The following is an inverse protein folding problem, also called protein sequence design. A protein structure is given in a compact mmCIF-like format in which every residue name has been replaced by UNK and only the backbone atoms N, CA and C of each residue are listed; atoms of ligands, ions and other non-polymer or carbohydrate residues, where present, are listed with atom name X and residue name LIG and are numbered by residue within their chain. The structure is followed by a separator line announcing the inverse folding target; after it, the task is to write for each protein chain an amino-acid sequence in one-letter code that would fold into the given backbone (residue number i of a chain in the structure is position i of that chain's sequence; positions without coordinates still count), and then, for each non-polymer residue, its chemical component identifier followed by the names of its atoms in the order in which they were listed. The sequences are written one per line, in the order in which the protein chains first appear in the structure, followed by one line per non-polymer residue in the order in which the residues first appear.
data_IF_698805343735
#
_entry.id   IF_698805343735
#
_cell.length_a   1.000
_cell.length_b   1.000
_cell.length_c   1.000
_cell.angle_alpha   90.00
_cell.angle_beta   90.00
_cell.angle_gamma   90.00
#
_symmetry.space_group_name_H-M   'P 1'
#
loop_
_entity.id
_entity.type
_entity.pdbx_description
1 polymer ?
#
# COMPACT_ATOMS: atom_id res chain seq x y z
N UNK A 1 -24.17 11.38 -16.93
CA UNK A 1 -22.73 10.84 -16.00
C UNK A 1 -22.91 9.26 -15.52
N UNK A 2 -22.16 8.26 -16.07
CA UNK A 2 -22.04 6.86 -15.43
C UNK A 2 -20.93 6.24 -14.65
N UNK A 3 -21.58 6.58 -13.47
CA UNK A 3 -20.61 6.14 -12.14
C UNK A 3 -21.37 4.36 -11.23
N UNK A 4 -21.78 3.55 -12.54
CA UNK A 4 -21.55 2.42 -11.82
C UNK A 4 -20.86 1.84 -11.24
N UNK A 5 -20.76 0.75 -10.58
CA UNK A 5 -19.99 -0.03 -9.68
C UNK A 5 -20.09 -1.54 -9.77
N UNK A 6 -21.13 -1.83 -11.26
CA UNK A 6 -21.56 -3.00 -11.58
C UNK A 6 -21.11 -3.03 -12.60
N UNK A 7 -19.92 -3.86 -13.05
CA UNK A 7 -19.02 -3.92 -14.29
C UNK A 7 -18.72 -5.79 -14.12
N UNK A 8 -18.77 -5.84 -15.80
CA UNK A 8 -18.91 -7.30 -16.35
C UNK A 8 -17.77 -7.63 -16.02
N UNK A 9 -17.24 -9.39 -15.78
CA UNK A 9 -15.93 -9.51 -15.55
C UNK A 9 -15.34 -9.93 -17.01
N UNK A 10 -14.50 -9.54 -16.64
CA UNK A 10 -12.68 -9.61 -17.84
C UNK A 10 -12.19 -11.18 -17.95
N UNK A 11 -12.56 -12.02 -16.90
CA UNK A 11 -12.11 -13.18 -16.71
C UNK A 11 -12.13 -14.22 -17.67
N UNK A 12 -11.15 -14.99 -18.52
CA UNK A 12 -10.90 -15.27 -19.46
C UNK A 12 -10.72 -14.32 -20.80
N UNK A 13 -10.90 -12.48 -20.62
CA UNK A 13 -10.41 -12.24 -21.79
C UNK A 13 -8.67 -11.32 -21.48
N UNK A 14 -8.41 -11.75 -20.07
CA UNK A 14 -7.11 -11.20 -20.11
C UNK A 14 -5.79 -12.20 -19.64
N UNK A 15 -4.66 -12.53 -19.32
CA UNK A 15 -3.97 -13.76 -19.16
C UNK A 15 -3.87 -14.45 -17.34
N UNK A 16 -4.11 -15.14 -17.64
CA UNK A 16 -3.67 -16.09 -16.30
C UNK A 16 -3.48 -15.06 -15.12
N UNK A 17 -2.30 -14.19 -15.30
CA UNK A 17 -1.23 -13.96 -14.73
C UNK A 17 -1.81 -12.35 -14.60
N UNK A 18 -2.31 -11.84 -15.35
CA UNK A 18 -3.07 -10.77 -14.80
C UNK A 18 -4.14 -10.57 -14.66
N UNK A 19 -4.87 -11.93 -14.75
CA UNK A 19 -6.17 -12.15 -13.65
C UNK A 19 -5.74 -12.17 -12.37
N UNK A 20 -4.71 -13.34 -12.09
CA UNK A 20 -4.42 -13.28 -10.65
C UNK A 20 -4.08 -11.74 -9.61
N UNK A 21 -3.09 -11.48 -10.65
CA UNK A 21 -2.65 -9.64 -10.00
C UNK A 21 -4.33 -8.97 -10.02
N UNK A 22 -4.94 -9.02 -10.47
CA UNK A 22 -6.34 -8.49 -10.41
C UNK A 22 -6.93 -8.89 -8.97
N UNK A 23 -7.20 -10.51 -9.05
CA UNK A 23 -7.76 -10.83 -7.92
C UNK A 23 -6.72 -10.53 -6.52
N UNK A 24 -5.73 -10.57 -6.71
CA UNK A 24 -5.15 -10.42 -5.06
C UNK A 24 -4.82 -8.75 -5.38
N UNK A 25 -5.37 -7.77 -6.37
CA UNK A 25 -4.71 -6.32 -5.75
C UNK A 25 -6.27 -6.00 -5.08
N UNK A 26 -7.63 -6.52 -5.35
CA UNK A 26 -8.38 -6.31 -5.42
C UNK A 26 -9.28 -6.59 -4.16
N UNK A 27 -8.26 -7.56 -3.46
CA UNK A 27 -8.03 -8.16 -1.77
C UNK A 27 -7.55 -7.45 -1.10
N UNK A 28 -6.62 -6.75 -1.66
CA UNK A 28 -5.35 -5.63 -0.99
C UNK A 28 -6.52 -4.49 -0.55
N UNK A 29 -7.42 -4.25 -1.49
CA UNK A 29 -8.25 -3.22 -1.22
C UNK A 29 -8.95 -3.20 -0.15
N UNK A 30 -9.67 -4.64 -0.54
CA UNK A 30 -10.84 -4.94 0.84
C UNK A 30 -10.34 -4.99 1.98
N UNK A 31 -8.99 -5.44 1.78
CA UNK A 31 -8.35 -5.82 3.63
C UNK A 31 -8.28 -4.25 3.78
N UNK A 32 -7.57 -3.32 3.56
CA UNK A 32 -7.14 -2.13 3.94
C UNK A 32 -8.45 -1.52 3.94
N UNK A 33 -10.09 -1.69 3.54
CA UNK A 33 -11.12 -1.61 4.47
C UNK A 33 -11.47 -1.92 5.59
N UNK A 34 -11.47 -3.30 5.62
CA UNK A 34 -11.54 -4.03 6.69
C UNK A 34 -10.78 -3.58 7.63
N UNK A 35 -9.73 -3.39 7.65
CA UNK A 35 -8.42 -2.49 8.68
C UNK A 35 -8.71 -1.38 9.15
N UNK A 36 -9.50 -0.43 8.48
CA UNK A 36 -9.69 1.08 7.96
C UNK A 36 -8.72 1.90 8.30
N UNK A 37 -7.74 1.26 6.74
CA UNK A 37 -6.68 1.88 6.51
C UNK A 37 -7.34 2.94 5.09
N UNK A 38 -8.69 3.71 5.00
CA UNK A 38 -8.96 3.89 3.90
C UNK A 38 -9.04 5.37 4.26
N UNK A 39 -9.15 6.12 3.65
CA UNK A 39 -9.44 7.61 3.31
C UNK A 39 -10.10 8.18 2.08
N UNK A 40 -11.87 7.91 2.35
CA UNK A 40 -12.78 7.41 1.40
C UNK A 40 -12.71 6.97 0.02
N UNK A 41 -11.78 8.17 -0.96
CA UNK A 41 -11.80 8.02 -1.87
C UNK A 41 -10.36 7.89 -2.70
N UNK A 42 -9.46 8.51 -1.80
CA UNK A 42 -8.44 9.45 -1.58
C UNK A 42 -6.79 8.47 -2.34
N UNK A 43 -6.79 7.30 -1.36
CA UNK A 43 -5.81 6.75 -1.38
C UNK A 43 -5.48 5.42 -2.47
N UNK A 44 -4.78 5.34 -2.87
CA UNK A 44 -4.23 4.33 -4.09
C UNK A 44 -2.56 3.52 -4.15
N UNK A 45 -3.52 2.08 -4.52
CA UNK A 45 -2.37 1.26 -4.67
C UNK A 45 -2.19 0.54 -6.43
N UNK A 46 -0.86 0.54 -6.46
CA UNK A 46 -0.55 -0.02 -7.91
C UNK A 46 0.46 -1.00 -7.95
N UNK A 47 -0.13 -2.40 -8.76
CA UNK A 47 0.47 -3.40 -9.00
C UNK A 47 1.09 -3.49 -9.84
N UNK A 48 2.01 -4.00 -10.54
CA UNK A 48 2.58 -4.43 -11.60
C UNK A 48 1.96 -6.08 -11.93
N UNK A 49 1.79 -5.93 -13.35
CA UNK A 49 1.09 -7.47 -14.12
C UNK A 49 2.39 -8.05 -14.16
N UNK A 50 2.32 -9.42 -13.28
CA UNK A 50 3.51 -10.02 -13.67
C UNK A 50 3.79 -10.58 -15.31
N UNK A 51 4.70 -10.63 -16.01
CA UNK A 51 5.28 -10.95 -17.47
C UNK A 51 5.36 -9.40 -18.22
N UNK A 52 4.97 -8.67 -17.79
CA UNK A 52 5.25 -7.20 -18.10
C UNK A 52 6.19 -6.43 -17.31
N UNK A 53 6.36 -5.46 -17.95
CA UNK A 53 7.61 -4.31 -17.39
C UNK A 53 7.15 -3.08 -17.82
N UNK A 54 6.03 -2.19 -17.76
CA UNK A 54 5.41 -1.05 -18.69
C UNK A 54 3.59 -1.21 -18.17
N UNK A 55 3.20 -2.73 -17.44
CA UNK A 55 1.91 -1.86 -17.08
C UNK A 55 1.52 -2.41 -15.57
N UNK A 56 0.96 -1.98 -15.25
CA UNK A 56 0.48 -1.70 -13.84
C UNK A 56 -0.84 -2.08 -13.47
N UNK A 57 -1.74 -1.86 -12.45
CA UNK A 57 -3.30 -1.94 -11.94
C UNK A 57 -3.41 -1.22 -10.94
N UNK A 58 -4.43 -0.38 -11.08
CA UNK A 58 -4.65 0.96 -10.28
C UNK A 58 -6.53 0.67 -9.92
N UNK A 59 -6.92 1.33 -8.66
CA UNK A 59 -8.28 1.92 -8.55
C UNK A 59 -8.85 2.60 -9.48
N UNK A 60 -10.20 2.62 -9.88
CA UNK A 60 -10.91 3.57 -10.55
C UNK A 60 -10.88 4.89 -9.30
N UNK A 61 -10.66 6.15 -9.42
CA UNK A 61 -11.00 7.44 -8.64
C UNK A 61 -12.69 7.53 -8.48
N UNK A 62 -13.20 7.48 -7.60
CA UNK A 62 -14.29 7.86 -6.66
C UNK A 62 -14.93 6.47 -6.47
N UNK A 63 -14.36 5.14 -6.13
CA UNK A 63 -15.05 3.82 -5.77
C UNK A 63 -14.51 3.72 -4.36
N UNK A 64 -14.89 3.58 -3.62
CA UNK A 64 -14.51 3.23 -2.12
C UNK A 64 -13.44 1.89 -2.22
N UNK A 65 -13.04 1.33 -1.22
CA UNK A 65 -12.11 0.04 -1.16
C UNK A 65 -13.15 -0.75 -1.26
N UNK A 66 -14.16 -1.11 -0.62
CA UNK A 66 -15.09 -2.24 -0.69
C UNK A 66 -16.19 -2.46 -1.98
N UNK A 67 -15.43 -1.29 -3.00
CA UNK A 67 -16.14 -1.44 -3.49
C UNK A 67 -15.41 -2.33 -4.97
N UNK A 68 -14.40 -2.53 -4.79
CA UNK A 68 -12.99 -2.78 -6.09
C UNK A 68 -13.38 -4.34 -6.04
N UNK A 69 -13.19 -4.70 -7.43
CA UNK A 69 -12.99 -5.60 -7.69
C UNK A 69 -12.16 -6.11 -8.79
N UNK A 70 -11.62 -7.14 -8.76
CA UNK A 70 -10.55 -7.82 -10.38
C UNK A 70 -11.03 -6.92 -11.24
N UNK A 71 -12.26 -7.03 -11.16
CA UNK A 71 -12.88 -6.89 -13.00
C UNK A 71 -12.86 -4.66 -12.99
N UNK A 72 -12.91 -4.72 -11.85
CA UNK A 72 -12.89 -2.76 -11.86
C UNK A 72 -12.08 -1.95 -11.85
N UNK A 73 -11.08 -3.02 -11.92
CA UNK A 73 -9.29 -2.25 -11.80
C UNK A 73 -9.08 -1.88 -13.53
N UNK A 74 -8.45 -0.54 -13.17
CA UNK A 74 -7.81 -0.10 -14.48
C UNK A 74 -6.76 -0.62 -14.83
N UNK A 75 -5.83 -0.75 -15.96
CA UNK A 75 -5.30 -0.87 -16.33
C UNK A 75 -4.21 0.25 -16.96
N UNK A 76 -3.27 0.57 -16.86
CA UNK A 76 -2.15 1.96 -16.64
C UNK A 76 -0.73 1.50 -17.40
N UNK A 77 -0.17 2.38 -18.23
CA UNK A 77 1.32 2.29 -18.33
C UNK A 77 2.16 2.75 -16.97
N UNK A 78 3.53 2.92 -17.42
CA UNK A 78 4.35 3.37 -16.09
C UNK A 78 4.55 4.81 -15.95
N UNK A 79 4.11 5.40 -17.14
CA UNK A 79 3.84 6.92 -17.31
C UNK A 79 2.15 7.08 -16.86
N UNK A 80 1.08 6.21 -16.40
CA UNK A 80 -0.46 6.62 -15.73
C UNK A 80 -0.95 6.88 -16.83
N UNK A 81 -0.97 6.52 -18.27
CA UNK A 81 -1.56 6.55 -19.51
C UNK A 81 -2.83 5.37 -19.25
N UNK A 82 -3.82 5.38 -19.10
CA UNK A 82 -4.74 4.33 -19.60
C UNK A 82 -4.76 3.38 -20.80
N UNK A 83 -4.56 2.46 -20.50
CA UNK A 83 -4.10 1.48 -21.26
C UNK A 83 -5.87 0.76 -21.82
N UNK A 84 -6.25 -0.07 -20.45
CA UNK A 84 -7.65 -0.24 -20.52
C UNK A 84 -8.33 0.24 -18.90
N UNK A 85 -9.48 0.41 -19.00
CA UNK A 85 -10.48 0.79 -17.83
C UNK A 85 -11.86 -0.22 -18.32
N UNK A 86 -13.02 -0.04 -17.41
CA UNK A 86 -14.40 -0.75 -17.55
C UNK A 86 -14.90 0.34 -18.19
N UNK A 87 -16.50 0.57 -18.80
CA UNK A 87 -17.20 1.57 -19.14
C UNK A 87 -17.79 2.14 -18.03
N UNK A 88 -17.43 3.74 -17.67
CA UNK A 88 -17.41 4.55 -17.10
C UNK A 88 -16.78 6.01 -17.40
N UNK A 89 -17.73 6.67 -16.60
CA UNK A 89 -16.73 7.89 -16.77
C UNK A 89 -16.17 8.15 -15.06
N UNK A 90 -15.40 7.02 -14.33
CA UNK A 90 -14.28 6.96 -13.46
C UNK A 90 -13.31 7.19 -14.14
N UNK A 91 -12.09 8.05 -13.53
CA UNK A 91 -10.71 7.98 -14.30
C UNK A 91 -9.94 7.38 -13.22
N UNK A 92 -8.69 7.85 -13.49
CA UNK A 92 -7.59 7.58 -12.23
C UNK A 92 -7.03 8.78 -11.38
N UNK A 93 -7.14 8.60 -10.19
CA UNK A 93 -6.17 9.38 -9.65
C UNK A 93 -4.79 9.88 -10.50
N UNK A 94 -4.59 10.87 -10.88
CA UNK A 94 -3.11 11.51 -11.46
C UNK A 94 -1.94 12.06 -10.46
N UNK A 95 -2.43 12.58 -9.66
CA UNK A 95 -1.71 13.01 -8.54
C UNK A 95 -1.01 11.93 -7.82
N UNK A 96 -1.78 11.04 -7.04
CA UNK A 96 -1.58 10.07 -6.57
C UNK A 96 -0.48 8.98 -7.77
N UNK A 97 -0.73 9.25 -8.88
CA UNK A 97 0.00 7.92 -9.49
C UNK A 97 1.15 8.30 -9.73
N UNK A 98 1.87 9.91 -9.83
CA UNK A 98 3.29 10.52 -10.27
C UNK A 98 4.04 9.99 -9.36
N UNK A 99 3.97 9.83 -8.08
CA UNK A 99 4.42 8.29 -6.56
C UNK A 99 4.82 7.70 -6.81
N UNK A 100 3.77 6.69 -7.35
CA UNK A 100 4.13 5.51 -7.51
C UNK A 100 4.50 4.92 -8.89
N UNK A 101 4.13 5.89 -10.07
CA UNK A 101 5.12 5.36 -11.30
C UNK A 101 6.74 5.69 -11.39
N UNK A 102 7.03 6.70 -10.70
CA UNK A 102 8.58 7.16 -10.26
C UNK A 102 9.02 5.85 -9.22
N UNK A 103 8.43 5.35 -8.51
CA UNK A 103 8.94 4.19 -7.60
C UNK A 103 9.05 3.11 -8.88
N UNK A 104 8.11 2.48 -9.34
CA UNK A 104 8.48 1.28 -10.21
C UNK A 104 9.20 1.44 -11.08
N UNK A 105 9.15 2.57 -11.99
CA UNK A 105 10.53 2.94 -12.72
C UNK A 105 12.00 2.34 -12.44
N UNK A 106 12.39 3.22 -10.81
CA UNK A 106 13.15 3.34 -10.14
C UNK A 106 13.60 2.17 -9.72
N UNK A 107 12.48 1.83 -9.39
CA UNK A 107 12.78 -0.02 -8.55
C UNK A 107 11.81 -1.16 -9.15
N UNK A 108 12.73 -1.82 -10.15
CA UNK A 108 11.96 -2.86 -10.90
C UNK A 108 11.96 -4.22 -10.01
N UNK A 109 12.27 -4.16 -8.91
CA UNK A 109 11.94 -5.03 -7.92
C UNK A 109 10.91 -5.14 -7.24
N UNK A 110 10.43 -3.88 -7.13
CA UNK A 110 9.28 -3.37 -6.65
C UNK A 110 8.11 -3.86 -7.63
N UNK A 111 7.11 -4.74 -7.03
CA UNK A 111 5.74 -4.92 -7.97
C UNK A 111 4.78 -4.32 -7.60
N UNK A 112 4.40 -3.86 -6.12
CA UNK A 112 3.45 -3.33 -5.31
C UNK A 112 3.73 -2.07 -4.53
N UNK A 113 3.34 -1.13 -4.83
CA UNK A 113 3.46 0.22 -3.94
C UNK A 113 1.45 0.51 -3.77
N UNK A 114 1.92 1.00 -2.15
CA UNK A 114 0.60 0.90 -1.28
C UNK A 114 1.04 2.17 -0.60
N UNK A 115 0.33 3.31 -0.89
CA UNK A 115 -0.34 4.95 0.37
C UNK A 115 -1.49 4.62 0.38
N UNK A 116 -1.19 5.12 2.04
CA UNK A 116 -2.29 5.37 2.98
C UNK A 116 -2.45 6.63 3.82
N UNK A 117 -3.37 7.22 3.87
CA UNK A 117 -3.65 8.36 4.87
C UNK A 117 -4.56 8.03 6.37
N UNK A 118 -3.85 6.96 6.90
CA UNK A 118 -3.99 6.58 7.96
C UNK A 118 -4.20 7.71 9.32
N UNK A 119 -5.19 7.88 10.46
CA UNK A 119 -4.57 8.78 11.24
C UNK A 119 -4.27 8.47 12.04
N UNK A 120 -3.64 7.71 12.71
CA UNK A 120 -2.11 7.02 13.39
C UNK A 120 -0.57 7.69 12.18
N UNK A 121 -0.86 6.86 11.05
CA UNK A 121 0.10 7.44 10.20
C UNK A 121 0.33 8.92 9.68
N UNK A 122 -0.75 9.72 9.94
CA UNK A 122 -0.42 11.20 9.65
C UNK A 122 0.19 11.66 10.75
N UNK A 123 -0.51 10.86 11.92
CA UNK A 123 -0.07 11.79 13.17
C UNK A 123 1.56 11.66 13.35
N UNK A 124 1.57 10.32 13.18
CA UNK A 124 3.37 10.24 13.74
C UNK A 124 4.32 10.96 12.09
N UNK A 125 3.64 10.45 11.27
CA UNK A 125 4.35 11.35 9.88
C UNK A 125 4.56 12.66 10.23
N UNK A 126 3.36 13.57 10.69
CA UNK A 126 3.91 14.83 11.40
C UNK A 126 4.57 15.29 12.76
N UNK A 127 5.33 13.94 13.67
CA UNK A 127 6.12 13.92 14.49
C UNK A 127 7.34 14.05 14.00
N UNK A 128 7.78 15.30 14.77
CA UNK A 128 9.97 15.38 14.88
C UNK A 128 10.11 14.44 14.97
N UNK A 129 10.17 13.27 15.92
CA UNK A 129 10.62 11.93 16.11
C UNK A 129 10.20 10.77 15.32
N UNK A 130 9.35 11.04 14.26
CA UNK A 130 8.81 10.15 13.38
C UNK A 130 8.41 8.59 14.50
N UNK A 131 8.78 7.58 13.67
CA UNK A 131 8.61 6.16 13.91
C UNK A 131 9.36 6.16 15.20
N UNK A 132 9.46 5.80 16.12
CA UNK A 132 9.92 5.45 17.55
C UNK A 132 10.02 3.78 17.59
N UNK A 133 11.07 2.98 18.17
CA UNK A 133 11.28 2.13 18.22
C UNK A 133 10.79 1.41 19.56
N UNK A 134 9.43 1.07 19.87
CA UNK A 134 8.20 1.49 20.85
C UNK A 134 7.86 0.01 20.86
N UNK A 135 7.74 -0.76 19.92
CA UNK A 135 7.34 -2.29 20.41
C UNK A 135 8.64 -3.44 19.24
N UNK A 136 7.92 -4.73 19.15
CA UNK A 136 9.00 -5.30 18.29
C UNK A 136 8.34 -5.32 16.68
N UNK A 137 7.08 -4.52 16.41
CA UNK A 137 6.42 -4.47 15.39
C UNK A 137 6.89 -2.96 14.51
N UNK A 138 7.05 -2.15 15.60
CA UNK A 138 8.29 -0.92 15.14
C UNK A 138 9.61 -1.43 14.53
N UNK A 139 10.41 -1.73 15.66
CA UNK A 139 11.32 -2.28 15.38
C UNK A 139 12.02 -2.90 14.19
N UNK A 140 11.04 -3.62 13.82
CA UNK A 140 11.13 -4.13 12.50
C UNK A 140 11.96 -2.87 11.29
N UNK A 141 11.46 -1.70 11.51
CA UNK A 141 11.46 -0.68 10.51
C UNK A 141 13.25 0.37 11.18
N UNK A 142 13.99 -0.18 12.30
CA UNK A 142 14.87 0.49 12.42
C UNK A 142 16.06 0.28 11.84
N UNK A 143 16.85 1.24 10.76
CA UNK A 143 17.01 1.72 9.56
C UNK A 143 17.24 1.08 8.30
N UNK A 144 15.68 0.52 8.09
CA UNK A 144 15.23 0.17 6.88
C UNK A 144 13.71 1.04 6.50
N UNK A 145 13.53 2.67 7.28
CA UNK A 145 12.71 3.54 7.07
C UNK A 145 12.93 4.58 6.51
N UNK A 146 12.48 4.91 5.22
CA UNK A 146 12.67 6.34 4.36
C UNK A 146 12.29 7.40 5.37
N UNK A 147 12.20 9.04 5.28
CA UNK A 147 11.64 9.66 4.95
C UNK A 147 11.69 11.01 4.18
N UNK A 148 10.24 11.25 3.62
CA UNK A 148 10.37 12.25 2.36
C UNK A 148 9.33 13.52 3.32
N UNK A 149 10.11 14.80 3.21
CA UNK A 149 9.47 16.12 3.35
C UNK A 149 7.99 16.50 2.56
N UNK A 150 7.07 17.27 2.95
CA UNK A 150 5.99 17.45 2.55
C UNK A 150 6.64 18.75 1.55
N UNK A 151 6.08 18.62 0.31
CA UNK A 151 6.32 19.89 -1.07
C UNK A 151 5.07 20.38 -1.12
N UNK A 152 3.95 19.59 -0.23
CA UNK A 152 2.54 20.14 -1.05
C UNK A 152 1.72 18.61 -1.51
N UNK A 153 0.54 18.83 -2.81
CA UNK A 153 -0.04 17.98 -3.36
C UNK A 153 0.84 17.47 -4.64
N UNK A 154 0.86 16.26 -4.91
CA UNK A 154 2.27 15.36 -5.57
C UNK A 154 1.42 15.61 -7.14
N UNK A 155 1.86 17.15 -7.90
CA UNK A 155 1.74 17.87 -9.02
C UNK A 155 3.20 17.90 -9.62
N UNK A 156 4.50 17.82 -9.12
CA UNK A 156 5.63 18.12 -9.44
C UNK A 156 6.42 17.36 -10.25
N UNK A 157 7.19 17.13 -11.11
CA UNK A 157 7.51 16.09 -11.85
C UNK A 157 9.44 16.06 -11.31
N UNK A 158 9.26 16.82 -10.51
CA UNK A 158 10.60 17.42 -9.92
C UNK A 158 11.17 16.38 -8.55
N UNK A 159 9.98 15.82 -7.67
CA UNK A 159 9.54 15.48 -6.37
C UNK A 159 10.25 14.01 -6.79
N UNK A 160 9.71 13.56 -7.97
CA UNK A 160 10.27 12.06 -8.46
C UNK A 160 11.18 11.63 -8.09
N UNK A 161 12.46 12.26 -8.48
CA UNK A 161 13.66 11.90 -8.24
C UNK A 161 13.88 11.61 -6.57
N UNK A 162 13.42 13.28 -5.69
CA UNK A 162 13.17 12.85 -4.79
C UNK A 162 13.00 11.85 -3.68
N UNK A 163 11.71 11.60 -3.94
CA UNK A 163 11.11 10.01 -3.21
C UNK A 163 11.37 8.86 -3.28
N UNK A 164 12.23 8.86 -4.50
CA UNK A 164 12.89 7.75 -4.90
C UNK A 164 14.04 7.67 -4.12
N UNK A 165 15.14 8.53 -4.10
CA UNK A 165 15.76 8.82 -3.18
C UNK A 165 16.11 8.19 -2.10
N UNK A 166 14.57 9.42 -1.13
CA UNK A 166 14.30 9.36 0.03
C UNK A 166 13.84 8.06 0.66
N UNK A 167 13.20 7.26 -0.42
CA UNK A 167 12.65 5.51 -0.34
C UNK A 167 14.29 4.70 0.08
N UNK A 168 14.95 5.16 -0.81
CA UNK A 168 16.24 4.02 -1.29
C UNK A 168 16.40 2.94 -1.43
N UNK A 169 17.20 1.78 -0.65
CA UNK A 169 16.55 0.34 -0.50
C UNK A 169 15.24 0.00 0.01
N UNK A 170 14.69 0.57 0.97
CA UNK A 170 13.88 0.65 2.04
C UNK A 170 12.38 0.01 0.61
N UNK A 171 11.50 -0.69 1.90
CA UNK A 171 10.46 -1.05 1.22
C UNK A 171 9.21 -0.39 2.36
N UNK A 172 9.78 0.91 2.71
CA UNK A 172 8.76 1.74 3.64
C UNK A 172 9.50 2.90 3.74
N UNK A 173 8.34 4.03 3.31
CA UNK A 173 8.48 5.63 3.44
C UNK A 173 7.26 6.16 4.38
N UNK A 174 8.02 7.14 5.30
CA UNK A 174 7.24 8.17 5.90
C UNK A 174 7.13 9.28 5.41
N UNK A 175 5.87 9.70 4.64
CA UNK A 175 5.45 11.01 4.12
C UNK A 175 5.23 11.64 5.01
N UNK A 176 6.40 12.59 5.51
CA UNK A 176 6.02 13.63 6.87
C UNK A 176 5.07 14.77 6.25
N UNK A 177 3.93 14.56 7.33
CA UNK A 177 2.70 15.31 7.45
C UNK A 177 2.15 15.40 6.34
N UNK A 178 2.04 13.82 5.80
CA UNK A 178 0.80 13.16 4.59
C UNK A 178 0.61 11.94 5.17
N UNK A 179 1.46 10.76 5.46
CA UNK A 179 1.02 9.56 5.61
C UNK A 179 2.52 8.55 5.33
N UNK A 180 1.86 7.38 5.09
CA UNK A 180 2.51 6.16 4.49
C UNK A 180 2.44 5.38 3.22
N UNK A 181 3.92 5.16 2.85
CA UNK A 181 3.76 4.92 1.63
C UNK A 181 5.09 3.28 1.87
N UNK A 182 4.73 2.21 1.62
CA UNK A 182 4.94 0.93 1.15
C UNK A 182 5.19 -0.26 0.10
N UNK A 183 6.13 -0.77 0.17
CA UNK A 183 6.74 -1.08 -1.12
C UNK A 183 6.51 -2.69 -1.43
N UNK A 184 6.49 -3.67 -1.90
CA UNK A 184 7.40 -5.33 -1.87
C UNK A 184 7.30 -5.73 -3.26
N UNK A 185 7.95 -6.55 -3.67
CA UNK A 185 8.28 -8.07 -4.49
C UNK A 185 7.02 -8.53 -4.98
N UNK A 186 5.83 -8.15 -3.89
CA UNK A 186 4.43 -9.12 -4.10
C UNK A 186 3.47 -7.77 -3.09
N UNK A 187 2.16 -8.23 -3.98
CA UNK A 187 0.91 -7.26 -3.28
C UNK A 187 0.81 -8.06 -1.70
N UNK A 188 0.97 -8.97 -1.72
CA UNK A 188 0.98 -9.61 0.06
C UNK A 188 2.43 -8.97 0.63
N UNK A 189 3.32 -8.79 0.39
CA UNK A 189 4.78 -8.41 1.11
C UNK A 189 4.48 -6.54 1.50
N UNK A 190 3.57 -5.77 0.03
CA UNK A 190 3.37 -4.64 0.20
C UNK A 190 1.89 -4.39 1.29
N UNK A 191 1.49 -5.63 1.40
CA UNK A 191 0.00 -5.47 2.78
C UNK A 191 0.66 -5.47 3.55
N UNK A 192 1.45 -6.66 3.87
CA UNK A 192 1.99 -6.76 5.72
C UNK A 192 2.78 -5.72 5.81
N UNK A 193 3.43 -5.13 5.36
CA UNK A 193 4.72 -4.32 5.36
C UNK A 193 3.84 -2.95 6.25
N UNK A 194 2.65 -2.52 4.89
CA UNK A 194 1.65 -1.29 5.54
C UNK A 194 0.94 -1.63 6.72
N UNK A 195 0.19 -2.62 6.96
CA UNK A 195 -0.45 -3.83 8.31
C UNK A 195 0.57 -3.14 9.53
N UNK A 196 1.80 -3.55 9.29
CA UNK A 196 2.55 -3.17 10.68
C UNK A 196 3.37 -1.95 10.74
N UNK A 197 3.47 -1.27 9.67
CA UNK A 197 3.56 -0.18 9.93
C UNK A 197 2.47 0.79 10.37
N UNK A 198 1.59 0.76 10.70
CA UNK A 198 0.28 1.50 10.41
C UNK A 198 -0.03 0.83 12.08
N UNK A 199 0.10 -0.14 12.20
CA UNK A 199 0.14 -1.06 14.02
C UNK A 199 1.57 -0.50 14.39
N UNK A 200 2.51 -0.08 14.22
CA UNK A 200 3.29 0.22 15.21
C UNK A 200 3.22 1.95 15.18
N UNK A 201 2.78 2.58 13.86
CA UNK A 201 2.19 4.03 13.87
C UNK A 201 1.30 4.33 15.38
N UNK A 202 0.17 3.26 14.80
CA UNK A 202 -0.99 3.32 16.52
C UNK A 202 -0.57 3.33 17.81
N UNK A 203 0.25 1.94 18.01
CA UNK A 203 1.04 2.00 19.05
C UNK A 203 1.86 2.56 19.49
N UNK A 204 2.08 3.53 18.80
CA UNK A 204 3.36 4.96 19.36
C UNK A 204 1.97 6.34 19.76
N UNK A 205 0.90 6.42 19.45
CA UNK A 205 0.18 7.69 19.55
C UNK A 205 -0.16 6.93 20.73
N UNK A 206 -0.74 5.67 20.70
CA UNK A 206 -1.47 5.60 22.26
C UNK A 206 -0.47 5.37 23.20
N UNK A 207 0.71 4.86 22.94
CA UNK A 207 1.89 4.78 24.24
C UNK A 207 2.25 6.17 24.88
N UNK A 208 2.01 7.60 23.56
CA UNK A 208 2.23 8.71 23.73
C UNK A 208 1.22 9.67 24.10
N UNK A 209 -0.12 9.13 24.48
CA UNK A 209 -1.27 9.69 24.29
C UNK A 209 -1.59 9.04 26.25
N UNK A 210 -0.78 7.99 26.76
CA UNK A 210 -0.39 7.77 28.20
C UNK A 210 0.73 8.76 29.28
N UNK A 211 1.31 9.69 28.38
CA UNK A 211 2.08 11.02 28.93
C UNK A 211 2.69 10.64 30.04
N UNK A 212 3.23 9.02 29.89
CA UNK A 212 4.47 8.62 30.95
C UNK A 212 5.53 9.05 30.19
N UNK A 213 6.46 8.32 31.42
CA UNK A 213 8.11 8.23 30.24
C UNK A 213 8.02 7.08 29.43
N UNK A 214 8.81 6.32 28.39
CA UNK A 214 8.56 5.65 27.58
C UNK A 214 10.21 4.64 27.47
N UNK A 215 10.21 3.59 27.65
CA UNK A 215 10.57 2.60 28.05
C UNK A 215 11.51 2.70 26.19
N UNK A 216 12.97 2.54 26.41
CA UNK A 216 13.26 2.42 24.72
C UNK A 216 14.61 1.27 25.02
N UNK A 217 14.19 0.07 23.47
CA UNK A 217 15.28 -0.98 24.00
C UNK A 217 16.54 -0.51 23.96
N UNK A 218 17.65 -0.96 24.42
CA UNK A 218 19.43 -0.86 23.99
C UNK A 218 19.22 -1.11 23.12
N UNK A 219 20.73 -0.36 21.96
CA UNK A 219 20.77 -0.21 20.87
C UNK A 219 21.29 -1.75 19.99
N UNK A 220 21.87 -2.76 20.89
CA UNK A 220 22.30 -3.95 20.29
C UNK A 220 21.06 -4.98 20.60
N UNK A 221 19.70 -4.81 20.74
CA UNK A 221 18.30 -5.12 20.89
C UNK A 221 17.69 -4.90 19.33
N UNK A 222 17.71 -3.67 19.37
CA UNK A 222 16.89 -2.49 18.04
C UNK A 222 17.82 -3.22 17.15
N UNK A 223 18.96 -3.49 16.51
CA UNK A 223 19.82 -3.75 15.80
C UNK A 223 19.55 -5.39 15.48
N UNK A 224 19.67 -6.30 16.21
CA UNK A 224 19.48 -7.49 16.56
C UNK A 224 17.75 -7.80 15.53
N UNK A 225 17.27 -6.97 16.06
CA UNK A 225 15.28 -7.56 16.15
C UNK A 225 15.27 -6.78 14.71
N UNK A 226 15.66 -5.61 14.21
CA UNK A 226 15.39 -5.08 12.64
C UNK A 226 16.49 -6.15 11.64
N UNK A 227 17.53 -6.43 12.10
CA UNK A 227 18.36 -7.55 10.99
C UNK A 227 17.66 -8.96 10.83
N UNK A 228 16.75 -9.85 11.91
CA UNK A 228 15.43 -10.84 11.83
C UNK A 228 14.50 -10.28 11.00
N UNK A 229 13.99 -9.64 10.33
CA UNK A 229 12.83 -8.72 9.98
C UNK A 229 13.44 -8.59 8.41
N UNK A 230 14.70 -8.68 8.24
CA UNK A 230 15.08 -8.48 7.13
C UNK A 230 14.89 -9.57 5.72
N UNK A 231 14.80 -9.10 4.63
CA UNK A 231 14.63 -9.82 3.32
C UNK A 231 15.85 -10.85 3.39
N UNK A 232 15.66 -12.14 3.02
CA UNK A 232 17.08 -12.73 3.51
C UNK A 232 16.95 -13.87 4.64
N UNK A 233 16.97 -12.86 5.84
CA UNK A 233 16.98 -13.78 7.11
C UNK A 233 16.26 -14.62 7.76
N UNK A 234 15.54 -14.31 7.25
CA UNK A 234 14.26 -15.24 7.82
C UNK A 234 13.22 -15.26 6.66
N UNK A 235 12.15 -16.03 6.84
CA UNK A 235 11.15 -16.24 5.32
C UNK A 235 10.36 -14.58 5.17
N UNK A 236 10.13 -14.48 3.38
CA UNK A 236 9.18 -13.48 3.78
C UNK A 236 7.45 -13.09 4.19
N UNK A 237 7.42 -11.57 4.70
CA UNK A 237 6.65 -11.71 5.42
C UNK A 237 5.62 -11.44 4.38
N UNK A 238 3.76 -11.62 5.15
CA UNK A 238 2.83 -11.76 3.95
C UNK A 238 2.56 -13.11 2.75
N UNK A 239 3.37 -14.16 2.67
CA UNK A 239 3.10 -15.35 2.30
C UNK A 239 2.41 -15.72 2.91
N UNK A 240 2.63 -16.76 4.24
CA UNK A 240 1.86 -17.16 5.13
C UNK A 240 0.75 -16.47 5.55
N UNK A 241 0.61 -15.07 5.44
CA UNK A 241 -0.57 -14.06 6.42
C UNK A 241 -1.44 -14.64 4.73
N UNK A 242 -1.12 -14.07 3.88
CA UNK A 242 -2.35 -13.98 2.86
C UNK A 242 -3.03 -15.11 2.90
N UNK A 243 -3.18 -16.56 2.78
CA UNK A 243 -4.24 -17.32 2.70
C UNK A 243 -4.97 -17.30 3.58
N UNK A 244 -4.84 -16.66 5.49
CA UNK A 244 -5.14 -16.49 6.19
C UNK A 244 -6.18 -15.37 5.96
N UNK A 245 -5.84 -14.23 5.44
CA UNK A 245 -6.46 -13.00 4.95
C UNK A 245 -7.28 -12.92 3.84
N UNK A 246 -7.29 -14.10 3.04
CA UNK A 246 -8.46 -14.27 2.02
C UNK A 246 -9.68 -15.46 2.44
N UNK A 247 -8.98 -15.75 3.62
CA UNK A 247 -10.47 -16.90 4.19
C UNK A 247 -10.65 -15.69 4.77
N UNK A 248 -10.37 -14.64 5.77
CA UNK A 248 -11.25 -13.65 6.03
C UNK A 248 -11.71 -13.00 5.72
N UNK A 249 -11.70 -12.82 4.36
CA UNK A 249 -12.36 -11.82 3.17
C UNK A 249 -13.79 -13.07 2.77
N UNK A 250 -13.60 -13.71 2.12
CA UNK A 250 -14.03 -14.96 2.29
C UNK A 250 -15.06 -14.99 2.91
N UNK A 251 -14.79 -15.06 4.07
CA UNK A 251 -16.16 -15.05 5.37
C UNK A 251 -17.37 -13.92 5.26
N UNK A 252 -16.38 -12.75 5.04
CA UNK A 252 -17.52 -11.58 5.12
C UNK A 252 -18.10 -11.55 3.64
N UNK A 253 -17.58 -12.16 2.63
CA UNK A 253 -18.75 -11.54 1.20
C UNK A 253 -19.63 -11.80 1.40
N UNK A 254 -20.29 -13.15 1.90
CA UNK A 254 -22.17 -13.74 2.23
C UNK A 254 -22.75 -12.20 3.02
N UNK A 255 -22.19 -11.59 3.55
CA UNK A 255 -22.94 -10.56 4.43
C UNK A 255 -22.71 -9.08 4.05
N UNK A 256 -21.66 -8.78 3.51
CA UNK A 256 -20.87 -7.05 3.12
C UNK A 256 -22.17 -6.04 2.14
N UNK A 257 -22.94 -7.11 1.31
CA UNK A 257 -24.09 -6.40 0.21
C UNK A 257 -22.96 -5.54 -0.64
N UNK A 258 -21.63 -5.98 -0.84
CA UNK A 258 -20.65 -5.63 -2.03
C UNK A 258 -20.90 -6.80 -3.06
N UNK A 259 -20.36 -6.25 -4.57
CA UNK A 259 -20.06 -7.90 -5.06
C UNK A 259 -18.38 -8.35 -4.80
N UNK A 260 -18.21 -9.39 -4.87
CA UNK A 260 -16.98 -10.13 -3.78
C UNK A 260 -15.98 -9.29 -4.74
N UNK A 261 -14.83 -9.62 -3.98
CA UNK A 261 -13.69 -8.70 -4.73
C UNK A 261 -12.93 -9.40 -5.69
N UNK A 262 -13.27 -11.03 -6.03
CA UNK A 262 -12.96 -11.97 -7.02
C UNK A 262 -13.32 -11.21 -8.23
N UNK A 263 -14.30 -10.83 -8.26
CA UNK A 263 -15.21 -10.70 -9.48
C UNK A 263 -14.63 -9.77 -10.84
#
# INVERSE_FOLDING_TARGET
MNYTTAFKSIRGEVSSEEWQARVDLAACYRLLDKYAMTDLIYNHITARIPGSKDHLLINLYGMLYKEITASSLAKIDVEGEIIWKPETDYGINKSGYVIHGAIHKARPDIACVLHTHTRAGIAVSAMKCGLLPLSQTAIRFVGHLGYHDYEGPAVDLDERERIVKDLGSHDALIMRNHGLLTCGATIQQAFNTMYQLELSCRSQVDAMAARTELVMPGENVLAHTAHLYQPGTRRPYGVLEWPAMLRLLDADAGHSGYPPYWH
#
